data_IF_099618852811
#
_entry.id   IF_099618852811
#
_cell.length_a   1.000
_cell.length_b   1.000
_cell.length_c   1.000
_cell.angle_alpha   90.00
_cell.angle_beta   90.00
_cell.angle_gamma   90.00
#
_symmetry.space_group_name_H-M   'P 1'
#
loop_
_entity.id
_entity.type
_entity.pdbx_description
1 polymer ?
#
# COMPACT_ATOMS: atom_id res chain seq x y z
N UNK A 1 22.87 54.82 18.53
CA UNK A 1 22.32 53.08 18.61
C UNK A 1 22.00 52.48 17.64
N UNK A 2 22.46 51.40 17.10
CA UNK A 2 21.47 50.61 16.18
C UNK A 2 20.93 49.41 16.92
N UNK A 3 19.69 48.84 16.57
CA UNK A 3 19.40 48.08 17.27
C UNK A 3 18.33 47.00 15.88
N UNK A 4 18.41 45.56 15.77
CA UNK A 4 18.39 44.48 14.96
C UNK A 4 17.30 44.38 14.51
N UNK A 5 17.39 44.04 13.22
CA UNK A 5 15.64 43.63 12.34
C UNK A 5 16.27 42.45 11.18
N UNK A 6 17.49 42.00 11.41
CA UNK A 6 17.54 41.13 10.61
C UNK A 6 17.86 39.77 11.03
N UNK A 7 17.73 39.70 12.16
CA UNK A 7 17.40 38.13 12.80
C UNK A 7 15.99 37.63 13.01
N UNK A 8 14.64 38.49 13.07
CA UNK A 8 13.56 37.44 13.09
C UNK A 8 12.94 37.19 11.96
N UNK A 9 13.51 37.67 10.65
CA UNK A 9 13.16 36.85 9.41
C UNK A 9 13.96 35.51 9.47
N UNK A 10 14.92 35.31 9.62
CA UNK A 10 15.77 33.81 9.60
C UNK A 10 15.26 32.68 10.46
N UNK A 11 14.43 33.32 11.97
CA UNK A 11 14.16 32.07 12.79
C UNK A 11 12.78 31.40 12.18
N UNK A 12 11.69 32.73 11.78
CA UNK A 12 10.92 32.35 11.20
C UNK A 12 10.69 31.14 9.93
N UNK A 13 11.80 31.42 8.77
CA UNK A 13 12.13 30.63 7.76
C UNK A 13 12.55 29.30 7.92
N UNK A 14 13.11 29.52 9.46
CA UNK A 14 13.81 27.68 9.92
C UNK A 14 12.67 27.38 10.58
N UNK A 15 11.79 27.96 10.84
CA UNK A 15 10.67 27.48 11.87
C UNK A 15 9.86 26.63 10.41
N UNK A 16 9.15 27.40 9.61
CA UNK A 16 8.76 27.20 8.79
C UNK A 16 9.10 25.72 8.14
N UNK A 17 10.37 25.80 7.63
CA UNK A 17 11.13 24.81 7.00
C UNK A 17 11.08 23.16 7.89
N UNK A 18 11.48 23.35 9.27
CA UNK A 18 11.25 22.30 9.91
C UNK A 18 9.75 21.64 9.86
N UNK A 19 8.81 22.55 10.53
CA UNK A 19 6.86 22.35 9.62
C UNK A 19 7.08 21.94 8.82
N UNK A 20 7.45 21.70 7.56
CA UNK A 20 6.73 21.58 6.09
C UNK A 20 7.92 19.97 5.79
N UNK A 21 8.83 20.23 6.61
CA UNK A 21 9.65 18.48 6.33
C UNK A 21 8.79 17.71 7.35
N UNK A 22 8.31 18.20 8.79
CA UNK A 22 7.13 17.49 9.73
C UNK A 22 6.47 17.11 8.94
N UNK A 23 5.44 17.31 8.20
CA UNK A 23 4.14 17.25 7.11
C UNK A 23 4.81 16.25 6.33
N UNK A 24 5.95 16.63 5.42
CA UNK A 24 6.63 15.82 4.74
C UNK A 24 7.05 14.23 5.20
N UNK A 25 7.15 13.99 6.01
CA UNK A 25 7.32 12.88 6.81
C UNK A 25 6.19 12.35 7.14
N UNK A 26 5.33 12.58 7.45
CA UNK A 26 4.24 12.71 8.13
C UNK A 26 3.48 11.96 7.16
N UNK A 27 3.24 12.51 5.37
CA UNK A 27 2.61 12.17 4.66
C UNK A 27 3.09 11.34 3.91
N UNK A 28 4.35 10.62 3.88
CA UNK A 28 5.27 9.57 3.52
C UNK A 28 4.90 8.61 4.47
N UNK A 29 4.64 8.53 5.74
CA UNK A 29 4.74 7.08 6.36
C UNK A 29 3.08 7.00 6.18
N UNK A 30 2.05 7.73 6.05
CA UNK A 30 0.71 7.54 5.80
C UNK A 30 0.85 6.58 4.30
N UNK A 31 0.85 7.47 3.22
CA UNK A 31 1.48 6.48 1.98
C UNK A 31 1.43 5.42 2.36
N UNK A 32 2.91 4.95 3.38
CA UNK A 32 3.33 3.70 3.10
C UNK A 32 3.18 2.74 4.27
N UNK A 33 2.01 3.31 5.01
CA UNK A 33 0.32 2.44 5.55
C UNK A 33 -0.22 1.78 4.43
N UNK A 34 -1.03 2.74 3.21
CA UNK A 34 -1.84 2.50 3.05
C UNK A 34 -1.28 1.56 2.09
N UNK A 35 -0.03 1.51 1.57
CA UNK A 35 0.84 0.40 0.36
C UNK A 35 0.69 -1.01 1.57
N UNK A 36 1.41 -0.94 2.62
CA UNK A 36 0.62 -2.29 3.54
C UNK A 36 -0.24 -2.75 3.23
N UNK A 37 -1.38 -2.26 4.13
CA UNK A 37 -2.84 -2.37 3.28
C UNK A 37 -3.34 -2.92 2.74
N UNK A 38 -2.88 -2.23 0.77
CA UNK A 38 -3.18 -2.75 0.04
C UNK A 38 -2.40 -4.04 -0.56
N UNK A 39 -0.84 -4.38 -0.43
CA UNK A 39 -0.62 -5.16 -0.42
C UNK A 39 -1.27 -6.51 0.55
N UNK A 40 -1.52 -6.48 1.63
CA UNK A 40 -2.75 -7.48 2.54
C UNK A 40 -4.24 -7.67 1.70
N UNK A 41 -4.61 -6.94 1.21
CA UNK A 41 -5.72 -7.21 0.22
C UNK A 41 -5.41 -8.16 -0.79
N UNK A 42 -4.12 -8.53 -1.18
CA UNK A 42 -3.58 -9.50 -2.41
C UNK A 42 -3.43 -10.97 -2.00
N UNK A 43 -4.87 -11.43 -2.50
CA UNK A 43 -4.93 -13.03 -1.72
C UNK A 43 -2.98 -13.67 -2.08
N UNK A 44 -2.78 -14.63 -1.03
CA UNK A 44 -1.63 -15.34 -1.64
C UNK A 44 -1.56 -16.94 -1.65
N UNK A 45 -0.83 -17.32 -2.76
CA UNK A 45 -1.40 -18.43 -3.05
C UNK A 45 -0.30 -19.41 -3.66
N UNK A 46 -0.28 -20.72 -2.62
CA UNK A 46 1.03 -22.14 -3.22
C UNK A 46 1.25 -22.42 -4.07
N UNK A 47 2.16 -23.18 -4.36
CA UNK A 47 2.41 -23.62 -5.64
C UNK A 47 1.27 -24.80 -6.19
N UNK A 48 1.41 -24.58 -7.71
CA UNK A 48 0.42 -25.49 -8.08
C UNK A 48 0.64 -27.17 -8.35
N UNK A 49 -0.57 -27.68 -7.60
CA UNK A 49 -0.60 -29.19 -7.50
C UNK A 49 -1.43 -30.31 -8.89
N UNK A 50 -0.75 -30.66 -9.62
CA UNK A 50 -1.17 -31.32 -10.36
C UNK A 50 -1.78 -32.87 -10.17
N UNK A 51 -3.09 -33.11 -10.07
CA UNK A 51 -3.23 -34.04 -10.26
C UNK A 51 -3.32 -35.14 -11.08
N UNK A 52 -3.66 -36.47 -10.93
CA UNK A 52 -3.03 -37.75 -11.75
C UNK A 52 -4.50 -37.82 -13.27
N UNK A 53 -5.39 -36.89 -12.64
CA UNK A 53 -6.49 -37.11 -13.96
C UNK A 53 -6.55 -35.77 -15.08
N UNK A 54 -5.33 -34.91 -14.55
CA UNK A 54 -4.89 -33.44 -14.99
C UNK A 54 -5.28 -32.23 -14.67
N UNK A 55 -6.28 -32.49 -13.68
CA UNK A 55 -6.51 -30.95 -12.88
C UNK A 55 -5.22 -30.31 -12.19
N UNK A 56 -5.57 -29.05 -11.71
CA UNK A 56 -4.68 -28.21 -10.98
C UNK A 56 -5.64 -27.85 -9.68
N UNK A 57 -4.83 -27.88 -9.03
CA UNK A 57 -5.28 -27.05 -7.38
C UNK A 57 -4.26 -26.03 -7.21
N UNK A 58 -4.89 -25.02 -7.16
CA UNK A 58 -4.00 -23.80 -6.43
C UNK A 58 -4.27 -23.31 -4.99
N UNK A 59 -4.04 -23.74 -3.89
CA UNK A 59 -4.26 -23.52 -2.40
C UNK A 59 -4.34 -22.21 -2.23
N UNK A 60 -4.87 -21.40 -1.78
CA UNK A 60 -4.53 -20.41 -0.84
C UNK A 60 -4.01 -20.54 0.33
N UNK A 61 -2.99 -19.57 0.57
CA UNK A 61 -1.78 -19.90 2.06
C UNK A 61 -2.85 -18.86 3.14
N UNK A 62 -3.22 -17.96 2.80
CA UNK A 62 -4.46 -17.30 3.97
C UNK A 62 -5.41 -17.07 3.47
N UNK A 63 -6.42 -18.20 3.90
CA UNK A 63 -7.62 -18.41 4.03
C UNK A 63 -8.56 -17.28 4.59
N UNK A 64 -9.25 -16.50 4.09
CA UNK A 64 -10.13 -15.54 4.93
C UNK A 64 -11.50 -16.36 5.37
N UNK A 65 -11.63 -16.20 6.44
CA UNK A 65 -12.95 -17.19 7.39
C UNK A 65 -14.19 -16.61 6.71
N UNK A 66 -14.60 -15.72 5.90
CA UNK A 66 -15.70 -15.25 5.69
C UNK A 66 -15.82 -14.91 3.93
N UNK A 67 -14.83 -15.65 3.21
CA UNK A 67 -15.36 -15.38 1.52
C UNK A 67 -15.51 -16.59 0.41
N UNK A 68 -16.41 -17.61 1.59
CA UNK A 68 -16.76 -18.74 0.45
C UNK A 68 -17.96 -18.28 -0.50
N UNK A 69 -18.06 -16.91 -1.02
CA UNK A 69 -18.85 -16.95 -2.27
C UNK A 69 -17.81 -17.20 -3.49
N UNK A 70 -18.21 -17.84 -4.43
CA UNK A 70 -17.53 -18.59 -5.55
C UNK A 70 -18.07 -16.98 -6.14
N UNK A 71 -16.43 -15.95 -6.84
CA UNK A 71 -16.27 -14.86 -7.75
C UNK A 71 -16.39 -15.46 -8.86
N UNK A 72 -17.96 -15.11 -9.63
CA UNK A 72 -18.61 -15.85 -10.66
C UNK A 72 -17.44 -15.19 -11.71
N UNK A 73 -17.15 -15.61 -12.55
CA UNK A 73 -16.29 -14.99 -13.44
C UNK A 73 -16.79 -15.73 -14.69
N UNK A 74 -17.63 -14.27 -14.94
CA UNK A 74 -18.58 -14.33 -16.67
C UNK A 74 -17.35 -14.45 -18.02
N UNK A 75 -17.07 -16.23 -18.49
CA UNK A 75 -15.54 -15.59 -19.17
C UNK A 75 -15.98 -15.08 -20.86
N UNK A 76 -15.33 -14.27 -20.76
CA UNK A 76 -15.67 -13.61 -22.40
C UNK A 76 -14.45 -14.42 -23.09
N UNK A 77 -14.61 -15.65 -23.12
CA UNK A 77 -13.40 -16.52 -23.81
C UNK A 77 -13.09 -15.96 -25.48
N UNK A 78 -12.51 -14.98 -25.79
CA UNK A 78 -11.85 -14.76 -27.11
C UNK A 78 -11.56 -15.75 -27.78
N UNK A 79 -12.12 -16.56 -28.03
CA UNK A 79 -11.86 -17.76 -29.26
C UNK A 79 -11.10 -17.41 -30.23
N UNK A 80 -9.92 -17.47 -30.39
CA UNK A 80 -8.94 -17.20 -31.84
C UNK A 80 -8.97 -17.94 -32.61
#
# INVERSE_FOLDING_TARGET
MAAPIAVASADSLQDNTAEAEQLANEALAKMMKALDLLIMTVPRYAAPEVLPNGDIIIRRLDPLENEDEPIETHGDGIET
#
